data_IF_790170826053
#
_entry.id   IF_790170826053
#
_cell.length_a   1.000
_cell.length_b   1.000
_cell.length_c   1.000
_cell.angle_alpha   90.00
_cell.angle_beta   90.00
_cell.angle_gamma   90.00
#
_symmetry.space_group_name_H-M   'P 1'
#
loop_
_entity.id
_entity.type
_entity.pdbx_description
1 polymer ?
#
# COMPACT_ATOMS: atom_id res chain seq x y z
N UNK A 1 -8.86 -9.55 -1.57
CA UNK A 1 -9.90 -8.92 -1.81
C UNK A 1 -11.50 -9.78 -2.65
N UNK A 2 -12.36 -9.01 -2.78
CA UNK A 2 -13.22 -9.90 -2.88
C UNK A 2 -12.92 -10.13 -4.92
N UNK A 3 -13.76 -10.97 -5.35
CA UNK A 3 -13.34 -11.12 -6.78
C UNK A 3 -13.96 -9.77 -7.69
N UNK A 4 -15.38 -9.59 -7.10
CA UNK A 4 -16.22 -8.55 -7.49
C UNK A 4 -16.22 -7.25 -6.69
N UNK A 5 -15.65 -6.05 -6.58
CA UNK A 5 -15.50 -4.93 -5.93
C UNK A 5 -16.78 -4.05 -5.86
N UNK A 6 -17.54 -4.20 -4.71
CA UNK A 6 -19.02 -3.03 -4.55
C UNK A 6 -18.53 -2.20 -4.39
N UNK A 7 -17.21 -1.50 -4.58
CA UNK A 7 -16.70 -0.29 -4.13
C UNK A 7 -16.42 0.14 -2.90
N UNK A 8 -17.19 -0.34 -1.80
CA UNK A 8 -16.92 0.51 -0.40
C UNK A 8 -16.43 -0.77 0.29
N UNK A 9 -15.83 -2.03 -0.32
CA UNK A 9 -15.48 -3.40 0.69
C UNK A 9 -14.00 -3.77 0.61
N UNK A 10 -13.21 -2.19 0.41
CA UNK A 10 -11.62 -2.93 0.80
C UNK A 10 -11.49 -1.88 2.02
N UNK A 11 -10.22 -2.44 2.69
CA UNK A 11 -9.57 -1.93 3.88
C UNK A 11 -7.97 -1.32 3.12
N UNK A 12 -7.69 -0.38 3.61
CA UNK A 12 -6.34 0.08 3.21
C UNK A 12 -6.15 0.44 4.56
N UNK A 13 -4.17 0.38 4.66
CA UNK A 13 -3.30 0.62 5.31
C UNK A 13 -1.94 1.52 4.62
N UNK A 14 -1.39 2.45 5.51
CA UNK A 14 -0.07 2.71 4.97
C UNK A 14 0.30 3.94 6.42
N UNK A 15 0.87 4.58 5.71
CA UNK A 15 2.07 4.83 6.59
C UNK A 15 2.90 6.08 6.03
N UNK A 16 2.29 7.21 6.20
CA UNK A 16 2.05 8.95 5.90
C UNK A 16 2.88 10.05 6.62
N UNK A 17 3.93 10.74 6.09
CA UNK A 17 4.63 11.92 6.65
C UNK A 17 3.54 13.12 6.15
N UNK A 18 2.80 13.18 5.44
CA UNK A 18 2.19 14.04 4.47
C UNK A 18 1.21 15.10 5.80
N UNK A 19 2.09 16.29 5.01
CA UNK A 19 1.29 17.86 5.71
C UNK A 19 0.19 18.23 4.79
N UNK A 20 -0.98 18.42 5.35
CA UNK A 20 -2.02 19.02 4.12
C UNK A 20 -2.58 20.62 5.02
N UNK A 21 -3.33 21.13 4.48
CA UNK A 21 -3.74 22.92 4.85
C UNK A 21 -5.11 22.42 4.48
N UNK A 22 -6.12 21.84 6.20
CA UNK A 22 -7.35 21.91 6.40
C UNK A 22 -8.42 23.05 5.48
N UNK A 23 -8.72 22.68 4.25
CA UNK A 23 -9.98 24.05 3.68
C UNK A 23 -10.76 25.07 4.52
N UNK A 24 -10.90 24.45 5.14
CA UNK A 24 -12.22 25.10 6.13
C UNK A 24 -11.06 25.90 7.50
N UNK A 25 -10.45 25.74 8.08
CA UNK A 25 -9.13 26.29 9.25
C UNK A 25 -8.28 26.77 8.91
N UNK A 26 -8.32 26.77 7.36
CA UNK A 26 -6.80 26.81 6.95
C UNK A 26 -5.41 26.77 8.30
N UNK A 27 -5.72 25.65 8.50
CA UNK A 27 -4.09 25.11 9.71
C UNK A 27 -4.02 23.94 8.90
N UNK A 28 -2.45 23.62 8.77
CA UNK A 28 -1.55 22.84 8.48
C UNK A 28 -2.09 21.78 9.65
N UNK A 29 -2.67 20.60 8.75
CA UNK A 29 -2.79 19.29 9.71
C UNK A 29 -1.23 18.61 9.53
N UNK A 30 -0.50 18.41 10.31
CA UNK A 30 0.37 17.80 10.55
C UNK A 30 1.91 18.75 10.25
N UNK A 31 1.86 19.46 10.62
CA UNK A 31 2.93 20.72 10.30
C UNK A 31 4.74 20.37 10.95
N UNK A 32 4.39 19.23 11.52
CA UNK A 32 6.04 18.41 12.01
C UNK A 32 6.52 17.57 10.84
N UNK A 33 5.53 16.53 10.21
CA UNK A 33 5.29 16.11 8.93
C UNK A 33 6.20 14.76 9.80
N UNK A 34 5.62 14.20 10.58
CA UNK A 34 5.56 12.88 11.56
C UNK A 34 4.92 11.73 10.77
N UNK A 35 5.39 10.64 10.99
CA UNK A 35 5.08 9.74 10.39
C UNK A 35 3.56 8.49 11.06
N UNK A 36 2.79 8.46 10.58
CA UNK A 36 1.96 7.83 11.48
C UNK A 36 1.02 6.57 10.04
N UNK A 37 0.85 5.89 11.36
CA UNK A 37 0.11 4.77 10.69
C UNK A 37 -1.41 5.57 10.05
N UNK A 38 -2.12 4.97 9.03
CA UNK A 38 -3.60 4.65 8.62
C UNK A 38 -3.87 3.81 8.48
N UNK A 39 -5.39 3.66 9.13
CA UNK A 39 -6.29 2.30 8.91
C UNK A 39 -7.76 3.13 8.06
N UNK A 40 -7.92 3.14 6.90
CA UNK A 40 -8.93 2.92 6.56
C UNK A 40 -10.04 1.98 6.24
N UNK A 41 -11.28 2.36 6.31
CA UNK A 41 -12.53 1.19 6.28
C UNK A 41 -13.29 1.72 4.98
N UNK A 42 -13.79 0.57 4.15
CA UNK A 42 -14.48 1.66 2.97
C UNK A 42 -14.41 1.64 1.56
N UNK A 43 -13.17 2.01 1.70
CA UNK A 43 -12.05 2.39 0.65
C UNK A 43 -12.50 2.04 -0.81
N UNK A 44 -13.45 3.39 -1.54
CA UNK A 44 -13.30 3.08 -3.14
C UNK A 44 -12.35 3.04 -3.59
N UNK A 45 -11.43 2.19 -4.17
CA UNK A 45 -10.23 2.76 -5.02
C UNK A 45 -10.62 3.24 -6.38
N UNK A 46 -11.96 3.28 -6.91
CA UNK A 46 -12.30 3.78 -8.25
C UNK A 46 -12.40 5.19 -8.02
N UNK A 47 -12.87 5.78 -6.60
CA UNK A 47 -13.04 7.33 -6.55
C UNK A 47 -11.76 7.82 -6.30
N UNK A 48 -10.67 6.93 -6.35
CA UNK A 48 -9.65 7.67 -6.42
C UNK A 48 -8.62 8.24 -7.44
N UNK A 49 -8.43 9.39 -7.66
CA UNK A 49 -8.21 10.22 -9.10
C UNK A 49 -6.48 9.91 -9.42
N UNK A 50 -5.74 10.04 -8.17
CA UNK A 50 -4.36 9.16 -8.10
C UNK A 50 -4.30 7.76 -8.12
N UNK A 51 -5.04 6.65 -8.73
CA UNK A 51 -4.33 5.64 -8.04
C UNK A 51 -4.33 4.88 -9.39
N UNK A 52 -2.85 4.58 -9.79
CA UNK A 52 -2.23 4.17 -11.27
C UNK A 52 -2.53 3.02 -11.40
N UNK A 53 -2.17 1.63 -10.37
CA UNK A 53 -2.66 0.34 -10.71
C UNK A 53 -2.62 -0.07 -8.68
N UNK A 54 -2.72 -1.56 -9.44
CA UNK A 54 -2.64 -2.67 -7.71
C UNK A 54 -2.44 -4.12 -7.96
N UNK A 55 -1.51 -4.22 -7.20
CA UNK A 55 -0.50 -5.10 -7.44
C UNK A 55 -1.20 -6.06 -6.58
N UNK A 56 -2.03 -7.08 -6.71
CA UNK A 56 -2.35 -8.96 -5.84
C UNK A 56 -0.64 -9.80 -5.94
N UNK A 57 -0.23 -9.42 -4.37
CA UNK A 57 0.76 -10.50 -3.90
C UNK A 57 0.48 -11.48 -3.36
N UNK A 58 -0.83 -11.79 -2.64
CA UNK A 58 -1.48 -12.82 -2.04
C UNK A 58 -2.67 -13.28 -1.89
N UNK A 59 -3.08 -13.71 -0.78
CA UNK A 59 -4.44 -14.18 0.00
C UNK A 59 -4.31 -14.13 1.28
N UNK A 60 -4.59 -12.82 1.69
CA UNK A 60 -5.10 -13.29 3.38
C UNK A 60 -6.43 -14.50 4.00
N UNK A 61 -5.71 -15.84 4.58
CA UNK A 61 -6.88 -16.50 5.29
C UNK A 61 -8.62 -15.83 5.45
N UNK A 62 -9.48 -16.58 4.53
CA UNK A 62 -11.19 -15.96 4.94
C UNK A 62 -11.14 -15.35 6.35
N UNK A 63 -10.24 -16.63 7.32
CA UNK A 63 -10.61 -16.29 8.70
C UNK A 63 -10.24 -15.19 9.57
N UNK A 64 -9.43 -14.55 8.68
CA UNK A 64 -8.80 -13.12 9.46
C UNK A 64 -9.42 -11.84 9.04
N UNK A 65 -10.23 -11.19 10.19
CA UNK A 65 -10.68 -10.36 10.00
C UNK A 65 -10.27 -8.91 9.92
N UNK A 66 -10.69 -7.68 9.29
CA UNK A 66 -9.79 -6.62 9.19
C UNK A 66 -9.60 -5.93 10.57
N UNK A 67 -10.25 -6.25 12.20
CA UNK A 67 -9.64 -5.36 12.97
C UNK A 67 -8.39 -6.37 13.00
N UNK A 68 -8.09 -7.52 12.77
CA UNK A 68 -6.77 -8.47 12.50
C UNK A 68 -5.95 -7.54 12.18
N UNK A 69 -6.13 -7.70 10.57
CA UNK A 69 -5.43 -6.67 9.61
C UNK A 69 -4.55 -5.60 10.47
N UNK A 70 -5.82 -4.76 10.47
CA UNK A 70 -5.20 -3.24 10.94
C UNK A 70 -4.54 -3.58 12.18
N UNK A 71 -4.73 -4.32 13.32
CA UNK A 71 -3.82 -4.73 14.53
C UNK A 71 -2.19 -5.21 14.58
N UNK A 72 -2.02 -6.47 12.75
CA UNK A 72 -1.18 -6.82 12.31
C UNK A 72 -0.51 -5.44 11.83
N UNK A 73 -0.64 -4.98 10.76
CA UNK A 73 -0.17 -3.85 9.91
C UNK A 73 0.29 -2.44 11.13
N UNK A 74 -0.34 -2.29 12.17
CA UNK A 74 0.07 -1.51 12.98
C UNK A 74 1.29 -1.53 14.10
N UNK A 75 1.64 -3.09 13.39
CA UNK A 75 3.01 -3.47 14.32
C UNK A 75 3.98 -3.07 13.73
N UNK A 76 3.68 -2.95 12.30
CA UNK A 76 4.75 -2.84 11.10
C UNK A 76 5.37 -1.58 11.29
N UNK A 77 6.67 -1.25 11.80
CA UNK A 77 7.56 0.00 12.49
C UNK A 77 7.49 1.10 10.95
N UNK A 78 7.49 2.28 11.78
CA UNK A 78 6.94 3.07 10.84
C UNK A 78 8.17 3.59 10.50
N UNK A 79 8.41 4.80 9.00
CA UNK A 79 9.53 5.11 8.74
C UNK A 79 10.45 6.47 9.45
N UNK A 80 11.42 5.91 9.86
CA UNK A 80 12.51 6.79 10.94
C UNK A 80 13.10 7.92 10.03
N UNK A 81 12.83 8.93 10.55
CA UNK A 81 13.71 10.60 9.66
C UNK A 81 14.49 10.69 10.00
N UNK A 82 15.57 11.17 8.93
CA UNK A 82 17.19 11.57 9.39
C UNK A 82 18.24 10.12 9.71
N UNK A 83 17.73 9.27 8.78
CA UNK A 83 18.80 7.83 9.04
C UNK A 83 19.35 7.86 7.68
N UNK A 84 20.19 6.80 7.48
CA UNK A 84 20.94 6.38 6.51
C UNK A 84 20.71 4.87 6.17
N UNK A 85 20.47 4.11 5.00
CA UNK A 85 19.17 4.90 4.24
C UNK A 85 18.51 5.52 4.53
N UNK A 86 17.81 6.62 3.91
CA UNK A 86 16.83 7.56 3.83
C UNK A 86 15.28 6.33 3.69
N UNK A 87 14.09 6.53 5.08
CA UNK A 87 13.39 5.52 4.86
C UNK A 87 11.82 6.70 4.26
N UNK A 88 11.11 5.72 3.98
CA UNK A 88 9.75 6.02 3.12
C UNK A 88 8.71 5.46 3.99
N UNK A 89 7.31 5.91 2.76
CA UNK A 89 6.28 5.04 3.27
C UNK A 89 6.38 4.17 1.81
N UNK A 90 7.82 4.01 1.31
CA UNK A 90 8.24 2.45 -0.04
C UNK A 90 8.84 1.36 1.50
N UNK A 91 9.68 2.38 2.37
CA UNK A 91 10.33 1.15 3.35
C UNK A 91 9.47 0.67 4.57
N UNK A 92 7.91 1.30 4.71
CA UNK A 92 7.20 0.56 5.60
C UNK A 92 6.36 -0.16 4.20
N UNK A 93 5.94 -0.22 3.04
CA UNK A 93 5.26 -1.16 2.78
C UNK A 93 6.49 -2.65 2.41
N UNK A 94 7.66 -2.44 2.22
CA UNK A 94 8.51 -3.68 2.60
C UNK A 94 8.44 -4.68 3.68
N UNK A 95 8.77 -3.80 4.50
CA UNK A 95 8.32 -4.33 6.07
C UNK A 95 6.99 -4.72 6.01
N UNK A 96 5.99 -4.16 5.33
CA UNK A 96 4.56 -4.73 5.89
C UNK A 96 4.55 -6.05 4.55
N UNK A 97 5.41 -5.71 3.49
CA UNK A 97 5.36 -7.27 2.91
C UNK A 97 6.16 -8.36 3.38
N UNK A 98 7.31 -7.98 3.91
CA UNK A 98 8.07 -9.37 5.06
C UNK A 98 7.19 -9.50 6.05
N UNK A 99 6.53 -8.89 6.82
CA UNK A 99 5.69 -9.47 7.82
C UNK A 99 4.95 -10.42 7.05
N UNK A 100 4.27 -9.83 6.22
CA UNK A 100 2.88 -11.15 5.54
C UNK A 100 3.50 -12.09 5.10
N UNK A 101 4.73 -12.24 4.69
CA UNK A 101 5.91 -13.08 4.08
C UNK A 101 5.86 -13.96 5.53
N UNK A 102 6.67 -13.14 6.60
CA UNK A 102 6.77 -14.77 7.79
C UNK A 102 5.97 -14.95 8.37
N UNK A 103 4.55 -14.05 8.37
CA UNK A 103 3.19 -14.35 8.85
C UNK A 103 2.47 -16.04 7.67
N UNK A 104 2.93 -15.91 6.81
CA UNK A 104 2.59 -17.04 5.61
C UNK A 104 1.77 -16.78 4.83
N UNK A 105 0.90 -15.57 4.61
CA UNK A 105 -0.43 -14.96 3.90
C UNK A 105 0.39 -14.52 2.58
N UNK A 106 1.69 -14.13 2.36
CA UNK A 106 2.35 -14.21 1.26
C UNK A 106 3.38 -14.84 1.02
N UNK A 107 3.35 -15.69 -0.48
CA UNK A 107 4.56 -16.12 -0.66
C UNK A 107 5.81 -15.74 -0.90
N UNK A 108 7.17 -16.41 -0.39
CA UNK A 108 8.20 -15.70 0.04
C UNK A 108 8.74 -15.74 -1.63
N UNK A 109 9.18 -14.12 -1.61
CA UNK A 109 9.85 -13.40 -3.46
C UNK A 109 10.84 -12.91 -2.74
N UNK A 110 11.50 -12.05 -3.83
CA UNK A 110 13.00 -11.30 -3.54
C UNK A 110 12.17 -9.67 -3.72
N UNK A 111 11.87 -8.74 -2.46
CA UNK A 111 11.33 -8.02 -2.17
C UNK A 111 11.80 -6.53 -3.05
N UNK A 112 13.52 -6.44 -3.33
CA UNK A 112 13.93 -5.56 -4.28
C UNK A 112 13.92 -6.01 -5.87
N UNK A 113 13.61 -7.20 -6.05
CA UNK A 113 13.01 -7.52 -8.10
C UNK A 113 11.75 -7.12 -7.62
N UNK A 114 10.32 -7.41 -6.95
CA UNK A 114 9.45 -6.69 -6.82
C UNK A 114 9.10 -5.15 -7.39
N UNK A 115 10.42 -4.67 -6.30
CA UNK A 115 10.34 -3.04 -6.20
C UNK A 115 10.37 -2.82 -7.71
N UNK A 116 11.51 -2.97 -8.41
CA UNK A 116 11.95 -3.02 -9.46
C UNK A 116 10.83 -3.27 -10.86
N UNK A 117 10.14 -4.26 -10.62
CA UNK A 117 8.76 -4.63 -11.72
C UNK A 117 7.79 -3.75 -11.38
N UNK A 118 7.04 -3.31 -9.81
CA UNK A 118 6.24 -2.72 -9.56
C UNK A 118 6.62 -1.33 -10.22
N UNK A 119 7.99 -0.57 -10.29
CA UNK A 119 8.08 0.26 -10.86
C UNK A 119 7.84 0.79 -12.06
N UNK A 120 8.52 -0.46 -13.36
CA UNK A 120 8.13 -0.62 -14.68
C UNK A 120 6.82 -0.25 -14.48
N UNK A 121 5.65 -1.36 -13.85
CA UNK A 121 4.78 -1.63 -13.99
C UNK A 121 3.98 -0.02 -13.82
N UNK A 122 4.40 0.65 -12.81
CA UNK A 122 3.90 2.10 -12.54
C UNK A 122 3.61 3.33 -14.00
N UNK A 123 5.41 2.80 -14.25
CA UNK A 123 5.28 3.88 -15.17
C UNK A 123 4.63 3.45 -16.43
N UNK A 124 4.23 2.20 -16.57
CA UNK A 124 3.48 1.59 -17.72
C UNK A 124 1.96 2.16 -17.31
N UNK A 125 1.70 2.24 -15.89
CA UNK A 125 0.39 2.64 -16.21
C UNK A 125 0.08 3.82 -16.29
N UNK A 126 1.20 4.87 -15.87
CA UNK A 126 0.99 6.55 -15.94
C UNK A 126 1.34 6.82 -17.37
N UNK A 127 0.85 5.76 -18.64
CA UNK A 127 0.33 6.31 -20.06
C UNK A 127 -0.91 6.39 -20.13
N UNK A 128 -1.90 5.88 -19.08
CA UNK A 128 -3.06 6.60 -19.30
C UNK A 128 -3.80 5.19 -20.27
N UNK A 129 -4.71 5.65 -21.16
CA UNK A 129 -5.27 5.03 -22.23
C UNK A 129 -4.40 4.70 -22.94
N UNK A 130 -2.85 4.51 -23.22
CA UNK A 130 -1.94 3.64 -24.11
C UNK A 130 -1.18 3.23 -23.43
N UNK A 131 -1.74 2.57 -21.86
CA UNK A 131 -0.88 1.86 -21.20
C UNK A 131 -1.08 0.14 -21.62
N UNK A 132 -0.43 -0.72 -21.42
CA UNK A 132 -0.77 -1.86 -22.24
C UNK A 132 -0.88 -3.16 -21.33
N UNK A 133 -0.89 -2.72 -19.60
CA UNK A 133 -0.74 -2.74 -18.33
C UNK A 133 -2.29 -2.83 -18.10
N UNK A 134 -2.90 -3.84 -17.24
CA UNK A 134 -3.80 -4.23 -16.38
C UNK A 134 -4.25 -3.17 -15.42
N UNK A 135 -4.92 -2.77 -14.93
CA UNK A 135 -5.10 -1.68 -13.58
C UNK A 135 -5.03 -2.47 -12.69
N UNK A 136 -5.55 -4.13 -12.53
CA UNK A 136 -5.26 -5.02 -11.52
C UNK A 136 -3.57 -6.25 -12.02
N UNK A 137 -2.87 -6.26 -11.76
CA UNK A 137 -1.97 -7.24 -11.62
C UNK A 137 -1.79 -8.27 -10.91
N UNK A 138 -1.80 -9.39 -11.21
CA UNK A 138 -1.12 -10.49 -9.77
C UNK A 138 0.40 -10.61 -10.44
N UNK A 139 1.27 -10.29 -9.03
CA UNK A 139 2.76 -10.74 -8.93
C UNK A 139 3.14 -11.98 -8.95
N UNK A 140 3.22 -12.46 -10.05
CA UNK A 140 3.32 -14.22 -9.64
C UNK A 140 4.93 -14.55 -10.12
N UNK A 141 5.91 -15.01 -8.99
CA UNK A 141 6.87 -15.26 -9.02
C UNK A 141 7.36 -17.12 -10.16
N UNK A 142 7.78 -16.57 -11.00
CA UNK A 142 8.41 -17.89 -12.01
C UNK A 142 9.34 -18.43 -10.96
N UNK A 143 8.60 -19.65 -10.37
CA UNK A 143 9.26 -20.92 -9.72
C UNK A 143 10.55 -21.35 -10.31
#
# INVERSE_FOLDING_TARGET
MPQTSQGRDCHAFDATDASDIDPVTFRMKNPTMDWWFRSQTEVDLELGTKLIGRIVIGHVPDEVSAPELGDFFGKVPLPVKNTHPQQSCVTWVEDAIRNLQEQGWVQKFNIDRFKDWALSYADERMKGADSSEPSVKYYNVES
#
